data_IF_946392702162
#
_entry.id   IF_946392702162
#
_cell.length_a   1.000
_cell.length_b   1.000
_cell.length_c   1.000
_cell.angle_alpha   90.00
_cell.angle_beta   90.00
_cell.angle_gamma   90.00
#
_symmetry.space_group_name_H-M   'P 1'
#
loop_
_entity.id
_entity.type
_entity.pdbx_description
1 polymer ?
#
# COMPACT_ATOMS: atom_id res chain seq x y z
N UNK A 1 -22.39 20.90 -6.31
CA UNK A 1 -21.42 21.83 -7.30
C UNK A 1 -20.29 20.81 -7.72
N UNK A 2 -20.02 20.66 -8.83
CA UNK A 2 -18.25 20.08 -8.75
C UNK A 2 -17.70 21.03 -9.00
N UNK A 3 -16.62 21.45 -8.48
CA UNK A 3 -15.74 23.01 -8.09
C UNK A 3 -14.57 22.68 -9.21
N UNK A 4 -14.20 21.24 -9.54
CA UNK A 4 -13.39 20.83 -10.45
C UNK A 4 -14.13 20.14 -11.81
N UNK A 5 -12.95 20.34 -12.89
CA UNK A 5 -13.53 19.32 -14.29
C UNK A 5 -13.83 18.18 -13.50
N UNK A 6 -14.93 17.32 -14.42
CA UNK A 6 -15.27 16.22 -14.23
C UNK A 6 -13.64 14.93 -14.62
N UNK A 7 -12.86 14.13 -13.55
CA UNK A 7 -11.81 13.36 -14.29
C UNK A 7 -11.59 12.87 -15.57
N UNK A 8 -10.57 12.79 -16.36
CA UNK A 8 -10.96 11.67 -17.40
C UNK A 8 -11.05 10.24 -16.84
N UNK A 9 -11.78 9.68 -17.83
CA UNK A 9 -12.00 8.00 -17.27
C UNK A 9 -11.22 7.29 -18.29
N UNK A 10 -10.25 6.47 -17.19
CA UNK A 10 -9.21 5.03 -18.02
C UNK A 10 -10.11 3.88 -17.43
N UNK A 11 -10.32 3.25 -18.35
CA UNK A 11 -10.75 1.34 -17.93
C UNK A 11 -9.38 0.84 -17.40
N UNK A 12 -8.81 -0.43 -16.86
CA UNK A 12 -8.21 -1.03 -16.63
C UNK A 12 -8.90 -2.79 -17.90
N UNK A 13 -7.77 -3.11 -17.16
CA UNK A 13 -7.48 -4.84 -17.97
C UNK A 13 -6.98 -5.35 -17.24
N UNK A 14 -7.52 -6.38 -16.95
CA UNK A 14 -6.92 -8.06 -16.40
C UNK A 14 -5.74 -7.87 -17.07
N UNK A 15 -4.41 -7.67 -16.31
CA UNK A 15 -3.43 -8.51 -16.63
C UNK A 15 -3.61 -9.58 -16.05
N UNK A 16 -3.33 -10.34 -14.79
CA UNK A 16 -3.45 -12.02 -14.59
C UNK A 16 -4.38 -12.10 -13.16
N UNK A 17 -4.72 -13.73 -12.86
CA UNK A 17 -5.89 -13.79 -11.49
C UNK A 17 -5.02 -14.76 -10.78
N UNK A 18 -5.30 -14.82 -9.65
CA UNK A 18 -4.54 -15.96 -8.50
C UNK A 18 -4.68 -17.24 -8.72
N UNK A 19 -4.38 -18.07 -9.59
CA UNK A 19 -4.56 -19.29 -10.09
C UNK A 19 -5.22 -20.06 -9.25
N UNK A 20 -6.08 -21.06 -9.59
CA UNK A 20 -7.19 -22.18 -8.70
C UNK A 20 -6.73 -22.99 -8.04
N UNK A 21 -5.58 -23.04 -8.16
CA UNK A 21 -4.56 -23.95 -7.66
C UNK A 21 -4.41 -23.70 -5.51
N UNK A 22 -3.89 -22.24 -5.66
CA UNK A 22 -4.10 -21.24 -4.54
C UNK A 22 -5.77 -20.94 -3.85
N UNK A 23 -6.64 -20.75 -5.00
CA UNK A 23 -8.21 -20.58 -4.74
C UNK A 23 -8.87 -21.64 -3.71
N UNK A 24 -8.57 -21.85 -2.00
CA UNK A 24 -9.17 -22.47 -1.96
C UNK A 24 -9.74 -21.65 -0.09
N UNK A 25 -10.81 -21.38 -0.50
CA UNK A 25 -11.83 -20.49 0.15
C UNK A 25 -12.18 -21.49 1.79
N UNK A 26 -11.85 -20.86 2.81
CA UNK A 26 -12.12 -20.80 3.90
C UNK A 26 -11.97 -19.67 5.08
N UNK A 27 -12.86 -19.78 6.30
CA UNK A 27 -12.65 -18.77 7.14
C UNK A 27 -11.39 -18.90 7.95
N UNK A 28 -10.74 -17.47 8.03
CA UNK A 28 -9.35 -17.07 9.22
C UNK A 28 -9.55 -15.99 9.90
N UNK A 29 -9.03 -16.18 10.72
CA UNK A 29 -8.80 -15.23 12.00
C UNK A 29 -8.97 -13.81 11.53
N UNK A 30 -7.63 -13.83 10.32
CA UNK A 30 -8.37 -12.67 9.30
C UNK A 30 -9.73 -12.32 9.14
N UNK A 31 -10.41 -13.36 8.44
CA UNK A 31 -11.59 -13.09 7.94
C UNK A 31 -12.56 -12.52 9.26
N UNK A 32 -12.41 -13.26 10.24
CA UNK A 32 -13.07 -12.75 11.24
C UNK A 32 -13.19 -11.38 11.47
N UNK A 33 -11.88 -10.82 11.67
CA UNK A 33 -11.70 -9.65 12.35
C UNK A 33 -12.51 -8.70 11.28
N UNK A 34 -12.29 -8.81 9.50
CA UNK A 34 -11.91 -7.81 8.46
C UNK A 34 -13.05 -8.24 7.73
N UNK A 35 -13.33 -9.26 7.60
CA UNK A 35 -14.92 -9.62 6.45
C UNK A 35 -16.09 -10.02 7.24
N UNK A 36 -16.20 -10.07 8.25
CA UNK A 36 -17.73 -10.67 9.22
C UNK A 36 -17.52 -11.87 9.50
N UNK A 37 -16.16 -12.55 9.16
CA UNK A 37 -16.36 -14.00 9.07
C UNK A 37 -16.54 -14.85 7.97
N UNK A 38 -17.05 -14.32 6.74
CA UNK A 38 -17.01 -15.00 5.39
C UNK A 38 -15.81 -15.86 5.02
N UNK A 39 -16.14 -17.19 4.34
CA UNK A 39 -14.95 -17.64 3.74
C UNK A 39 -14.26 -16.57 2.38
N UNK A 40 -13.00 -16.56 2.77
CA UNK A 40 -12.39 -15.98 1.58
C UNK A 40 -11.42 -16.78 1.19
N UNK A 41 -11.16 -16.82 0.01
CA UNK A 41 -9.43 -17.41 -1.30
C UNK A 41 -8.55 -16.97 -1.20
N UNK A 42 -8.53 -15.75 -1.06
CA UNK A 42 -7.66 -14.73 -1.06
C UNK A 42 -7.95 -12.96 -0.36
N UNK A 43 -6.94 -11.95 -0.18
CA UNK A 43 -6.98 -10.82 0.10
C UNK A 43 -5.73 -10.28 -0.77
N UNK A 44 -5.27 -10.11 -1.51
CA UNK A 44 -4.36 -9.33 -2.08
C UNK A 44 -3.70 -8.15 -2.13
N UNK A 45 -2.39 -7.56 -1.58
CA UNK A 45 -1.70 -6.53 -1.05
C UNK A 45 -0.33 -6.04 -1.47
N UNK A 46 -0.35 -4.92 -1.43
CA UNK A 46 1.90 -4.88 -0.93
C UNK A 46 2.32 -5.09 -2.17
N UNK A 47 1.47 -4.61 -3.58
CA UNK A 47 2.07 -4.38 -5.01
C UNK A 47 3.56 -3.74 -5.02
N UNK A 48 4.91 -4.68 -5.00
CA UNK A 48 6.76 -3.93 -5.61
C UNK A 48 6.61 -4.82 -6.23
N UNK A 49 7.58 -4.10 -7.89
CA UNK A 49 8.16 -4.63 -8.50
C UNK A 49 10.02 -4.46 -8.03
N UNK A 50 10.74 -5.09 -8.28
CA UNK A 50 11.99 -5.98 -8.10
C UNK A 50 12.75 -5.32 -9.52
N UNK A 51 14.10 -5.07 -9.41
CA UNK A 51 15.01 -4.37 -10.38
C UNK A 51 15.05 -5.71 -11.80
N UNK A 52 14.46 -7.13 -11.78
CA UNK A 52 14.41 -7.87 -12.69
C UNK A 52 12.75 -7.71 -13.32
N UNK A 53 12.08 -6.66 -12.90
CA UNK A 53 10.50 -6.69 -13.47
C UNK A 53 9.71 -7.67 -13.03
N UNK A 54 9.84 -8.64 -11.75
CA UNK A 54 8.74 -8.90 -11.31
C UNK A 54 8.25 -8.43 -10.26
N UNK A 55 6.90 -8.63 -10.10
CA UNK A 55 6.07 -8.26 -9.12
C UNK A 55 5.42 -9.07 -8.10
N UNK A 56 5.94 -8.65 -6.54
CA UNK A 56 5.73 -8.67 -5.26
C UNK A 56 4.25 -8.54 -5.13
N UNK A 57 3.69 -9.57 -4.24
CA UNK A 57 2.46 -9.12 -4.10
C UNK A 57 2.29 -10.17 -2.61
N UNK A 58 1.66 -9.91 -1.49
CA UNK A 58 1.21 -10.22 -0.58
C UNK A 58 -0.30 -10.86 -0.45
N UNK A 59 -0.69 -11.70 0.25
CA UNK A 59 -1.78 -12.44 0.42
C UNK A 59 -2.31 -12.86 2.04
N UNK A 60 -2.74 -11.29 2.40
CA UNK A 60 -2.72 -11.56 4.04
C UNK A 60 -3.75 -12.53 4.43
N UNK A 61 -4.80 -12.74 4.72
CA UNK A 61 -5.26 -14.36 5.50
C UNK A 61 -4.74 -15.35 5.24
N UNK A 62 -3.78 -15.35 4.17
CA UNK A 62 -3.15 -17.27 4.05
C UNK A 62 -1.62 -16.66 4.83
N UNK A 63 -1.09 -15.56 4.64
CA UNK A 63 0.54 -15.32 5.62
C UNK A 63 1.22 -15.76 4.07
N UNK A 64 0.84 -15.93 2.46
CA UNK A 64 1.46 -15.95 1.55
C UNK A 64 2.07 -14.71 0.53
N UNK A 65 2.97 -14.90 0.44
CA UNK A 65 4.01 -13.82 -0.43
C UNK A 65 4.11 -14.48 -2.14
N UNK A 66 3.67 -14.03 -3.14
CA UNK A 66 3.83 -14.65 -4.30
C UNK A 66 5.08 -13.23 -5.12
N UNK A 67 5.23 -13.81 -5.98
CA UNK A 67 5.92 -13.22 -7.07
C UNK A 67 5.08 -13.54 -9.17
N UNK A 68 5.12 -12.55 -9.52
CA UNK A 68 4.51 -12.94 -10.95
C UNK A 68 5.29 -12.18 -11.92
N UNK A 69 5.56 -12.92 -12.85
CA UNK A 69 6.44 -12.32 -13.56
C UNK A 69 5.95 -11.55 -14.93
N UNK A 70 6.77 -10.81 -15.86
CA UNK A 70 6.34 -10.17 -16.78
C UNK A 70 4.91 -11.22 -17.78
N UNK A 71 5.29 -12.46 -17.93
CA UNK A 71 4.45 -13.56 -18.63
C UNK A 71 3.34 -13.93 -17.77
N UNK A 72 3.05 -13.12 -16.83
CA UNK A 72 1.84 -13.14 -16.09
C UNK A 72 2.16 -14.82 -14.90
N UNK A 73 3.50 -15.30 -15.39
CA UNK A 73 3.56 -16.69 -14.41
C UNK A 73 3.05 -16.42 -12.59
N UNK A 74 2.58 -17.12 -11.83
CA UNK A 74 2.99 -17.22 -10.45
C UNK A 74 3.45 -18.17 -9.84
N UNK A 75 4.16 -17.80 -8.69
CA UNK A 75 5.35 -18.46 -8.05
C UNK A 75 4.85 -18.26 -6.84
N UNK A 76 4.60 -18.98 -5.83
CA UNK A 76 4.89 -18.81 -4.41
C UNK A 76 6.11 -18.58 -3.74
N UNK A 77 6.84 -18.19 -3.51
CA UNK A 77 7.67 -16.95 -2.93
C UNK A 77 7.67 -17.85 -1.14
N UNK A 78 6.72 -17.64 -0.36
CA UNK A 78 6.86 -17.75 0.74
C UNK A 78 5.07 -17.55 1.59
N UNK A 79 5.27 -18.99 2.23
CA UNK A 79 3.78 -19.13 3.52
C UNK A 79 3.99 -18.97 4.41
N UNK A 80 3.87 -18.40 5.50
CA UNK A 80 4.11 -18.33 6.88
C UNK A 80 2.90 -18.26 7.91
N UNK A 81 3.23 -18.16 9.66
CA UNK A 81 2.27 -17.35 10.01
C UNK A 81 2.02 -16.11 10.46
N UNK A 82 1.85 -15.33 9.48
CA UNK A 82 1.72 -13.98 9.45
C UNK A 82 0.47 -13.38 8.80
N UNK A 83 0.15 -11.87 8.86
CA UNK A 83 -0.91 -11.25 7.97
C UNK A 83 -0.19 -10.36 7.23
N UNK A 84 0.77 -10.48 6.55
CA UNK A 84 1.31 -9.95 5.54
C UNK A 84 0.76 -9.00 4.40
N UNK A 85 1.01 -7.70 4.59
CA UNK A 85 0.47 -6.18 3.96
C UNK A 85 1.30 -5.73 2.97
N UNK A 86 1.62 -4.66 3.26
CA UNK A 86 2.50 -3.83 2.42
C UNK A 86 3.74 -4.46 2.47
N UNK A 87 4.12 -4.61 1.33
CA UNK A 87 5.54 -4.76 0.67
C UNK A 87 6.69 -3.73 -0.18
N UNK A 88 8.14 -3.68 0.38
CA UNK A 88 8.51 -2.67 -0.49
C UNK A 88 10.05 -3.33 -0.56
N UNK A 89 10.85 -2.70 -1.54
CA UNK A 89 12.17 -3.53 -1.89
C UNK A 89 13.06 -2.17 -2.00
N UNK A 90 14.09 -2.59 -0.66
CA UNK A 90 15.05 -1.95 -0.39
C UNK A 90 16.02 -1.88 -1.73
N UNK A 91 16.87 -0.94 -1.42
CA UNK A 91 18.16 -0.74 -3.07
C UNK A 91 18.89 -1.66 -2.46
N UNK A 92 19.69 -2.15 -1.75
CA UNK A 92 20.34 -3.38 -1.59
C UNK A 92 19.85 -4.54 -1.58
N UNK A 93 18.25 -4.63 -2.02
CA UNK A 93 17.41 -5.90 -2.75
C UNK A 93 16.49 -6.46 -1.48
N UNK A 94 17.11 -6.05 -0.26
CA UNK A 94 16.11 -6.37 1.02
C UNK A 94 15.28 -6.36 0.80
N UNK A 95 13.69 -7.21 0.59
CA UNK A 95 12.76 -7.20 0.80
C UNK A 95 11.58 -6.88 2.47
N UNK A 96 11.09 -5.99 2.75
CA UNK A 96 10.44 -5.45 3.58
C UNK A 96 9.32 -5.67 3.53
N UNK A 97 8.37 -5.72 4.64
CA UNK A 97 6.94 -6.94 4.36
C UNK A 97 6.56 -5.75 5.73
N UNK A 98 5.13 -5.00 5.74
CA UNK A 98 4.51 -4.82 6.78
C UNK A 98 3.54 -6.04 7.51
N UNK A 99 3.82 -6.70 8.72
CA UNK A 99 3.36 -7.74 8.97
C UNK A 99 2.61 -7.34 10.18
N UNK A 100 0.89 -7.53 10.06
CA UNK A 100 0.37 -7.20 10.96
C UNK A 100 -0.52 -7.47 12.12
N UNK A 101 0.62 -9.27 12.43
CA UNK A 101 0.30 -9.26 13.37
C UNK A 101 1.82 -9.23 14.43
N UNK A 102 3.12 -8.79 13.28
CA UNK A 102 4.64 -9.20 13.42
C UNK A 102 5.45 -8.06 13.52
N UNK A 103 4.60 -7.06 13.21
CA UNK A 103 5.47 -5.79 13.03
C UNK A 103 6.22 -5.48 11.39
N UNK A 104 7.63 -5.65 11.05
CA UNK A 104 8.18 -4.99 10.16
C UNK A 104 9.14 -6.26 9.90
N UNK A 105 8.68 -7.28 8.81
CA UNK A 105 9.84 -8.58 8.60
C UNK A 105 10.76 -8.31 7.32
N UNK A 106 11.47 -9.56 7.63
CA UNK A 106 12.52 -9.42 6.09
C UNK A 106 12.28 -10.77 5.36
N UNK A 107 11.82 -10.70 4.01
CA UNK A 107 11.60 -11.68 3.12
C UNK A 107 13.01 -11.91 2.45
N UNK A 108 13.73 -12.86 2.98
CA UNK A 108 14.84 -14.27 1.37
C UNK A 108 13.99 -14.41 0.52
N UNK A 109 14.30 -13.93 -0.63
CA UNK A 109 13.16 -14.26 -1.70
C UNK A 109 14.22 -15.32 -2.63
N UNK A 110 15.15 -15.72 -2.21
CA UNK A 110 15.64 -17.13 -2.62
C UNK A 110 15.87 -18.51 -1.77
N UNK A 111 15.40 -18.39 -0.53
CA UNK A 111 15.25 -19.48 0.42
C UNK A 111 13.52 -19.19 0.76
N UNK A 112 12.88 -17.86 0.64
CA UNK A 112 11.40 -18.06 1.31
C UNK A 112 10.96 -17.75 2.60
N UNK A 113 12.20 -17.80 3.51
CA UNK A 113 12.64 -17.40 4.51
C UNK A 113 11.62 -16.24 4.88
N UNK A 114 11.07 -15.80 6.13
CA UNK A 114 10.62 -14.78 6.41
C UNK A 114 10.78 -14.26 8.22
N UNK A 115 11.87 -13.60 8.18
CA UNK A 115 12.41 -13.16 9.51
C UNK A 115 11.96 -11.90 10.24
N UNK A 116 12.10 -11.41 11.44
CA UNK A 116 11.53 -10.59 11.85
C UNK A 116 12.71 -9.13 11.96
N UNK A 117 12.50 -8.08 11.65
CA UNK A 117 13.42 -7.00 11.31
C UNK A 117 12.90 -5.74 12.58
N UNK A 118 11.87 -5.64 12.78
CA UNK A 118 11.18 -4.76 13.75
C UNK A 118 9.70 -5.24 13.98
N UNK A 119 10.06 -5.35 15.82
CA UNK A 119 8.60 -6.07 16.05
C UNK A 119 7.84 -5.24 16.96
N UNK A 120 8.75 -4.35 17.56
CA UNK A 120 7.91 -3.64 18.74
C UNK A 120 8.64 -2.04 19.01
N UNK A 121 8.20 -1.16 19.32
CA UNK A 121 8.34 0.09 20.16
C UNK A 121 8.16 0.12 21.41
N UNK A 122 9.21 0.36 21.71
CA UNK A 122 9.68 0.85 23.30
C UNK A 122 9.00 -0.33 24.06
N UNK A 123 9.32 -1.81 23.79
CA UNK A 123 8.80 -2.79 24.29
C UNK A 123 6.95 -3.12 24.17
N UNK A 124 6.34 -2.14 23.25
CA UNK A 124 5.21 -2.71 23.05
C UNK A 124 5.04 -2.94 21.80
N UNK A 125 3.94 -3.84 21.43
CA UNK A 125 3.72 -4.21 20.19
C UNK A 125 3.40 -3.31 19.44
N UNK A 126 3.57 -3.18 18.05
CA UNK A 126 2.55 -2.72 17.18
C UNK A 126 1.04 -2.77 17.35
N UNK A 127 -0.09 -1.75 16.63
CA UNK A 127 -1.09 -2.25 16.34
C UNK A 127 -1.39 -3.27 15.65
N UNK A 128 -1.01 -2.99 14.36
CA UNK A 128 -1.27 -3.18 12.60
C UNK A 128 -0.58 -2.92 11.60
N UNK A 129 0.73 -3.42 11.43
CA UNK A 129 1.29 -2.26 10.83
C UNK A 129 0.67 -2.82 9.59
N UNK A 130 0.41 -2.05 8.15
CA UNK A 130 -0.29 -1.89 6.83
C UNK A 130 0.82 -1.45 5.87
N UNK A 131 1.11 -0.42 6.21
CA UNK A 131 1.90 -0.11 4.52
C UNK A 131 3.29 0.49 5.00
N UNK A 132 3.66 0.87 4.18
CA UNK A 132 5.89 1.14 4.07
C UNK A 132 5.95 2.25 2.82
N UNK A 133 6.92 3.05 3.70
CA UNK A 133 7.30 3.83 1.92
C UNK A 133 9.24 4.17 2.74
N UNK A 134 10.13 4.15 1.69
CA UNK A 134 11.38 4.34 1.67
C UNK A 134 11.80 5.82 1.08
N UNK A 135 11.87 6.96 1.59
CA UNK A 135 12.54 7.78 1.31
C UNK A 135 13.73 7.35 0.67
N UNK A 136 14.24 8.71 -0.09
CA UNK A 136 15.46 8.68 -0.71
C UNK A 136 16.93 8.80 -0.12
N UNK A 137 16.37 9.46 1.36
CA UNK A 137 17.72 9.38 2.72
C UNK A 137 17.60 7.92 3.00
N UNK A 138 17.07 7.15 2.61
CA UNK A 138 16.90 6.18 3.09
C UNK A 138 16.04 5.72 4.75
N UNK A 139 15.30 6.68 5.09
CA UNK A 139 14.36 6.68 5.96
C UNK A 139 13.31 5.87 5.67
N UNK A 140 12.63 4.77 6.48
CA UNK A 140 11.06 4.47 6.23
C UNK A 140 10.56 4.92 7.13
N UNK A 141 9.23 4.90 6.24
CA UNK A 141 7.85 5.84 6.70
C UNK A 141 6.90 4.02 7.02
N UNK A 142 6.21 3.87 7.87
CA UNK A 142 5.13 3.19 7.89
C UNK A 142 3.91 3.84 8.53
N UNK A 143 3.05 2.87 8.21
CA UNK A 143 1.57 2.90 8.97
C UNK A 143 1.42 1.92 9.81
N UNK A 144 0.80 2.02 11.19
CA UNK A 144 0.51 0.84 12.19
C UNK A 144 -1.42 1.39 12.71
N UNK A 145 -2.08 0.55 11.70
CA UNK A 145 -3.27 0.62 11.60
C UNK A 145 -4.18 0.04 12.79
N UNK A 146 -3.89 -0.99 13.02
CA UNK A 146 -5.00 -1.70 14.15
C UNK A 146 -5.79 -2.09 13.47
N UNK A 147 -6.94 -1.77 14.91
CA UNK A 147 -8.68 -1.91 14.34
C UNK A 147 -9.23 -0.69 14.65
N UNK A 148 -8.32 0.54 14.42
CA UNK A 148 -8.48 1.63 14.88
C UNK A 148 -9.81 2.23 13.76
N UNK A 149 -10.59 3.62 13.67
CA UNK A 149 -11.60 4.04 13.05
C UNK A 149 -12.11 5.17 14.06
N UNK A 150 -12.52 5.63 13.26
CA UNK A 150 -13.39 7.46 13.66
C UNK A 150 -13.64 6.91 15.19
N UNK A 151 -14.14 5.73 15.80
CA UNK A 151 -14.59 5.47 17.06
C UNK A 151 -13.13 5.28 17.85
N UNK A 152 -12.07 5.18 17.71
CA UNK A 152 -10.46 5.09 18.22
C UNK A 152 -9.48 5.75 17.19
N UNK A 153 -9.63 7.02 17.31
CA UNK A 153 -8.28 7.05 16.15
C UNK A 153 -7.23 7.31 16.87
N UNK A 154 -6.53 5.87 17.49
CA UNK A 154 -5.52 6.29 17.90
C UNK A 154 -4.56 5.11 17.35
N UNK A 155 -4.74 5.34 15.72
CA UNK A 155 -3.62 4.20 14.98
C UNK A 155 -2.40 5.49 14.94
N UNK A 156 -1.36 5.01 14.26
CA UNK A 156 0.62 5.59 14.26
C UNK A 156 0.59 5.69 13.09
N UNK A 157 1.19 6.85 13.00
CA UNK A 157 2.66 6.58 11.85
C UNK A 157 3.82 7.10 12.31
N UNK A 158 4.84 6.27 11.51
CA UNK A 158 6.34 5.92 12.57
C UNK A 158 7.26 6.22 11.50
N UNK A 159 8.30 6.79 11.73
CA UNK A 159 9.92 7.04 11.01
C UNK A 159 10.94 6.02 11.35
N UNK A 160 11.26 5.23 11.08
CA UNK A 160 12.58 4.38 11.41
C UNK A 160 13.88 4.89 10.35
N UNK A 161 14.89 5.62 11.06
CA UNK A 161 16.07 6.02 10.28
C UNK A 161 16.94 4.64 9.92
N UNK A 162 17.94 4.61 9.21
CA UNK A 162 18.87 3.81 8.59
C UNK A 162 19.88 3.73 9.84
N UNK A 163 19.98 4.67 11.32
CA UNK A 163 20.96 4.15 12.34
C UNK A 163 19.67 3.48 13.33
N UNK A 164 18.92 3.27 12.86
CA UNK A 164 17.64 2.46 13.78
C UNK A 164 17.21 2.88 14.78
N UNK A 165 17.11 4.77 14.61
CA UNK A 165 16.08 5.20 15.20
C UNK A 165 14.33 5.28 15.27
N UNK A 166 13.97 4.73 15.99
CA UNK A 166 12.12 4.98 15.59
C UNK A 166 11.96 5.58 16.46
N UNK A 167 10.91 6.63 15.76
CA UNK A 167 10.29 7.79 16.12
C UNK A 167 8.82 7.82 15.92
N UNK A 168 7.80 7.80 16.69
CA UNK A 168 6.17 8.26 16.45
C UNK A 168 6.05 9.89 15.70
N UNK A 169 5.49 9.60 14.64
CA UNK A 169 5.27 10.94 14.38
C UNK A 169 3.91 11.36 14.28
N UNK A 170 2.67 10.59 14.63
CA UNK A 170 1.61 10.95 14.53
C UNK A 170 0.99 9.77 15.29
N UNK A 171 0.38 9.44 16.83
CA UNK A 171 -0.59 8.39 17.43
C UNK A 171 -1.96 8.72 17.27
N UNK A 172 -2.75 9.82 16.57
CA UNK A 172 -4.22 10.19 16.60
C UNK A 172 -4.23 9.98 15.15
N UNK A 173 -4.30 8.99 14.47
CA UNK A 173 -5.08 9.07 13.34
C UNK A 173 -5.61 7.96 13.02
N UNK A 174 -7.07 8.17 12.51
CA UNK A 174 -8.53 6.92 12.64
C UNK A 174 -7.85 6.10 11.40
N UNK A 175 -7.36 5.02 11.29
CA UNK A 175 -7.34 3.97 10.43
C UNK A 175 -6.15 4.10 9.04
N UNK A 176 -4.99 4.56 9.78
CA UNK A 176 -4.11 4.94 8.46
C UNK A 176 -3.59 3.85 7.79
N UNK A 177 -3.22 3.79 6.75
CA UNK A 177 -3.41 2.86 5.34
C UNK A 177 -2.00 2.91 4.42
N UNK A 178 -2.44 3.37 3.53
CA UNK A 178 -1.37 3.53 2.06
C UNK A 178 -0.45 4.93 2.89
N UNK A 179 0.78 5.15 2.56
CA UNK A 179 1.72 6.15 2.53
C UNK A 179 2.55 6.11 1.34
N UNK A 180 2.92 7.67 0.91
CA UNK A 180 4.09 7.87 0.33
C UNK A 180 4.60 9.01 0.83
N UNK A 181 5.55 9.33 0.48
CA UNK A 181 6.82 10.76 0.72
C UNK A 181 7.29 11.40 -0.37
N UNK A 182 6.89 12.44 -0.33
CA UNK A 182 7.12 13.80 -1.95
C UNK A 182 8.96 13.12 -1.85
N UNK A 183 9.48 13.67 -2.80
CA UNK A 183 11.03 13.34 -3.08
C UNK A 183 12.03 13.98 -2.60
N UNK A 184 11.53 15.23 -1.92
CA UNK A 184 12.13 16.13 -1.10
C UNK A 184 12.43 16.00 0.28
N UNK A 185 11.51 15.13 0.99
CA UNK A 185 11.38 14.61 2.16
C UNK A 185 10.58 15.56 2.96
N UNK A 186 9.14 16.16 2.59
CA UNK A 186 9.29 17.66 3.23
C UNK A 186 7.41 17.17 3.68
N UNK A 187 7.10 16.10 3.37
CA UNK A 187 5.89 15.26 4.00
C UNK A 187 5.63 14.14 3.56
N UNK A 188 4.74 13.77 4.30
CA UNK A 188 4.26 12.19 3.87
C UNK A 188 2.71 12.75 3.66
N UNK A 189 1.72 12.31 2.31
CA UNK A 189 0.24 11.64 2.14
C UNK A 189 -0.06 10.50 2.89
N UNK A 190 -1.10 10.12 3.49
CA UNK A 190 -1.06 9.18 4.23
C UNK A 190 -2.53 9.20 4.37
N UNK A 191 -3.15 7.74 3.71
CA UNK A 191 -4.19 7.44 3.33
C UNK A 191 -5.40 7.03 4.75
N UNK A 192 -6.24 8.06 4.95
CA UNK A 192 -6.93 7.72 6.05
C UNK A 192 -8.48 6.92 5.99
N UNK A 193 -8.44 5.38 5.91
CA UNK A 193 -9.49 4.37 5.31
C UNK A 193 -11.15 4.82 6.40
N UNK A 194 -11.00 5.26 7.35
CA UNK A 194 -12.00 5.28 7.83
C UNK A 194 -12.85 6.48 8.11
N UNK A 195 -11.92 7.55 7.40
CA UNK A 195 -11.80 9.06 7.55
C UNK A 195 -12.71 9.45 6.10
N UNK A 196 -12.48 8.82 5.43
CA UNK A 196 -12.33 8.66 4.12
C UNK A 196 -11.45 10.19 3.40
N UNK A 197 -10.12 10.54 4.39
CA UNK A 197 -9.11 11.57 3.84
C UNK A 197 -8.17 11.41 3.11
N UNK A 198 -6.74 11.94 2.67
CA UNK A 198 -5.91 11.80 2.56
C UNK A 198 -5.15 12.98 3.52
N UNK A 199 -3.85 12.68 4.38
CA UNK A 199 -3.79 13.49 5.51
C UNK A 199 -2.75 14.01 4.72
N UNK A 200 -1.93 15.38 4.70
CA UNK A 200 -0.77 15.55 4.44
C UNK A 200 0.19 16.27 6.05
N UNK A 201 1.31 15.59 6.27
CA UNK A 201 1.59 15.12 7.73
C UNK A 201 3.53 16.16 6.89
N UNK A 202 3.67 16.86 7.60
CA UNK A 202 4.63 17.77 7.53
C UNK A 202 6.03 16.84 7.94
N UNK A 203 7.20 16.81 7.65
CA UNK A 203 8.57 16.52 8.05
C UNK A 203 9.32 17.65 8.07
N UNK A 204 9.40 18.49 9.33
CA UNK A 204 10.39 19.51 9.50
C UNK A 204 11.28 19.62 9.93
N UNK A 205 12.96 19.96 9.36
CA UNK A 205 14.17 19.50 10.04
C UNK A 205 14.30 19.39 11.57
N UNK A 206 13.24 20.07 12.22
CA UNK A 206 13.29 20.10 13.98
C UNK A 206 13.06 18.52 14.33
N UNK A 207 12.24 17.82 13.29
CA UNK A 207 11.98 16.46 13.32
C UNK A 207 11.16 16.72 14.29
N UNK A 208 10.18 17.46 14.48
CA UNK A 208 8.83 17.78 15.12
C UNK A 208 8.11 18.01 14.50
N UNK A 209 7.00 16.84 13.94
CA UNK A 209 5.71 17.09 13.22
C UNK A 209 4.73 17.64 13.79
N UNK A 210 3.99 18.83 12.79
CA UNK A 210 2.89 19.55 13.80
C UNK A 210 2.10 20.00 12.24
N UNK A 211 1.17 20.68 12.37
CA UNK A 211 0.11 21.41 11.73
C UNK A 211 -0.44 20.31 10.23
N UNK A 212 -0.38 19.22 10.79
CA UNK A 212 -1.00 17.93 10.28
C UNK A 212 -2.68 18.52 9.30
N UNK A 213 -2.39 18.33 7.96
CA UNK A 213 -3.82 18.71 7.75
C UNK A 213 -4.49 17.72 6.58
N UNK A 214 -5.73 18.21 6.16
CA UNK A 214 -6.59 17.44 5.17
C UNK A 214 -6.03 17.97 3.92
N UNK A 215 -5.36 16.58 2.96
CA UNK A 215 -4.77 16.85 1.97
C UNK A 215 -6.32 17.03 0.51
N UNK A 216 -6.62 15.78 0.91
CA UNK A 216 -8.10 15.65 -0.27
C UNK A 216 -9.17 15.05 0.65
N UNK A 217 -10.43 15.05 0.41
CA UNK A 217 -11.31 14.23 0.68
C UNK A 217 -12.40 13.09 -0.50
N UNK A 218 -12.36 11.91 -0.49
CA UNK A 218 -12.77 11.10 -1.27
C UNK A 218 -14.18 11.22 -0.70
N UNK A 219 -15.00 11.05 -1.98
CA UNK A 219 -16.65 10.61 -1.51
C UNK A 219 -16.96 9.75 -2.03
N UNK A 220 -18.15 8.86 -0.88
CA UNK A 220 -18.54 7.92 -1.32
C UNK A 220 -17.87 6.31 -1.15
N UNK A 221 -18.31 5.13 -1.47
CA UNK A 221 -17.83 4.02 -0.99
C UNK A 221 -17.97 3.73 0.70
N UNK A 222 -18.09 1.98 0.32
CA UNK A 222 -18.15 1.70 2.30
C UNK A 222 -17.14 1.73 2.81
N UNK A 223 -15.72 1.63 1.94
CA UNK A 223 -14.13 1.64 2.10
C UNK A 223 -13.93 2.83 2.36
N UNK A 224 -12.46 3.31 1.46
CA UNK A 224 -12.01 4.44 1.62
C UNK A 224 -10.58 4.51 1.11
N UNK A 225 -10.23 5.46 0.89
CA UNK A 225 -8.41 5.42 0.75
C UNK A 225 -7.74 3.94 1.47
N UNK A 226 -6.95 3.90 0.17
CA UNK A 226 -5.52 1.99 0.65
C UNK A 226 -4.51 2.62 0.35
N UNK A 227 -4.01 1.66 -0.47
CA UNK A 227 -3.14 1.75 -1.00
C UNK A 227 -2.51 3.50 -1.93
N UNK A 228 -1.43 3.98 -1.90
CA UNK A 228 -1.03 5.04 -2.29
C UNK A 228 0.64 4.69 -3.26
N UNK A 229 1.11 5.82 -4.33
CA UNK A 229 1.48 6.22 -5.17
C UNK A 229 1.77 7.38 -5.30
N UNK A 230 3.01 7.53 -5.80
CA UNK A 230 3.31 9.12 -6.81
C UNK A 230 3.84 8.79 -8.00
N UNK A 231 3.46 9.75 -8.77
CA UNK A 231 4.00 9.28 -10.47
C UNK A 231 5.25 10.97 -10.91
N UNK A 232 5.86 11.01 -11.59
CA UNK A 232 6.75 11.66 -12.30
C UNK A 232 6.90 13.42 -11.84
N UNK A 233 5.45 13.85 -12.20
CA UNK A 233 4.35 14.87 -11.98
C UNK A 233 4.00 15.02 -10.40
N UNK A 234 4.28 13.95 -9.63
CA UNK A 234 4.16 14.93 -8.15
C UNK A 234 2.42 14.64 -7.81
N UNK A 235 2.00 13.68 -9.07
CA UNK A 235 0.44 13.07 -9.10
C UNK A 235 0.01 12.03 -8.10
N UNK A 236 -0.47 12.37 -7.31
CA UNK A 236 -1.34 11.11 -5.75
C UNK A 236 -2.34 10.26 -6.79
N UNK A 237 -1.43 8.97 -6.99
CA UNK A 237 -2.65 8.06 -7.04
C UNK A 237 -3.24 6.77 -5.90
N UNK A 238 -4.29 7.40 -6.25
CA UNK A 238 -5.24 6.80 -4.87
C UNK A 238 -6.04 5.52 -4.71
N UNK A 239 -5.79 4.47 -4.35
CA UNK A 239 -6.45 3.22 -4.64
C UNK A 239 -8.14 3.54 -3.45
N UNK A 240 -9.34 3.56 -4.04
CA UNK A 240 -10.44 3.67 -3.33
C UNK A 240 -11.01 2.54 -3.47
N UNK A 241 -11.01 1.53 -2.56
CA UNK A 241 -11.58 0.25 -1.97
C UNK A 241 -13.28 0.47 -1.53
N UNK A 242 -13.62 -0.17 -2.34
CA UNK A 242 -15.35 -0.48 -2.34
C UNK A 242 -16.00 0.01 -3.09
N UNK A 243 -14.79 1.05 -3.71
CA UNK A 243 -15.58 2.18 -4.52
C UNK A 243 -15.14 1.30 -6.13
N UNK A 244 -13.83 0.60 -6.21
CA UNK A 244 -13.76 0.01 -7.63
C UNK A 244 -12.73 0.92 -8.31
N UNK A 245 -12.35 1.83 -7.83
CA UNK A 245 -11.39 2.76 -8.93
C UNK A 245 -10.20 3.37 -7.94
N UNK A 246 -9.41 3.57 -8.57
CA UNK A 246 -7.94 4.46 -8.41
C UNK A 246 -7.69 5.93 -9.06
N UNK A 247 -8.22 6.91 -8.46
CA UNK A 247 -7.72 8.57 -8.40
C UNK A 247 -6.58 8.67 -8.51
N UNK A 248 -6.36 9.52 -9.56
CA UNK A 248 -5.22 10.69 -9.65
C UNK A 248 -5.66 11.81 -9.59
N UNK A 249 -4.62 12.31 -8.75
CA UNK A 249 -5.10 13.64 -7.94
C UNK A 249 -3.77 15.12 -8.91
N UNK A 250 -4.08 15.56 -8.60
CA UNK A 250 -2.75 16.73 -8.92
C UNK A 250 -2.49 16.88 -7.61
N UNK A 251 -0.88 17.63 -7.63
CA UNK A 251 -0.54 18.30 -6.14
C UNK A 251 -1.41 19.26 -5.40
N UNK A 252 -2.02 19.83 -6.06
CA UNK A 252 -3.48 20.78 -5.46
C UNK A 252 -4.65 19.66 -5.08
N UNK A 253 -4.72 18.40 -5.22
CA UNK A 253 -5.85 17.74 -5.23
C UNK A 253 -7.12 17.98 -5.88
N UNK A 254 -6.73 18.44 -7.51
CA UNK A 254 -7.71 18.52 -8.31
C UNK A 254 -7.96 16.91 -8.93
N UNK A 255 -9.00 16.74 -9.18
CA UNK A 255 -9.28 15.25 -9.52
C UNK A 255 -8.79 15.08 -11.42
N UNK A 256 -7.29 14.64 -11.60
CA UNK A 256 -7.69 14.44 -12.87
C UNK A 256 -7.81 13.35 -13.73
N UNK A 257 -7.84 12.22 -13.02
CA UNK A 257 -8.67 10.34 -13.70
C UNK A 257 -8.99 10.31 -12.57
N UNK A 258 -9.71 8.96 -13.27
CA UNK A 258 -10.11 8.27 -12.50
C UNK A 258 -10.05 6.88 -13.63
N UNK A 259 -9.74 5.55 -12.56
CA UNK A 259 -9.48 4.60 -13.33
C UNK A 259 -9.99 3.40 -12.81
N UNK A 260 -10.73 2.87 -13.64
CA UNK A 260 -12.31 2.04 -13.22
C UNK A 260 -11.19 0.61 -13.69
N UNK A 261 -11.73 0.15 -12.35
CA UNK A 261 -11.65 -1.42 -12.38
C UNK A 261 -12.82 -2.09 -13.10
N UNK A 262 -12.01 -3.42 -13.83
CA UNK A 262 -13.08 -3.59 -14.43
C UNK A 262 -13.71 -5.33 -14.54
N UNK A 263 -13.16 -5.45 -13.07
CA UNK A 263 -12.90 -6.18 -12.12
C UNK A 263 -14.43 -6.26 -11.12
N UNK A 264 -13.65 -6.50 -9.69
CA UNK A 264 -14.63 -5.85 -8.48
C UNK A 264 -14.22 -4.67 -8.16
N UNK A 265 -14.55 -4.45 -6.97
CA UNK A 265 -14.54 -3.06 -6.27
C UNK A 265 -13.52 -2.82 -5.22
N UNK A 266 -12.55 -4.26 -4.99
CA UNK A 266 -11.74 -4.09 -3.74
C UNK A 266 -10.53 -3.73 -4.55
N UNK A 267 -10.55 -2.24 -5.19
CA UNK A 267 -9.15 -2.22 -5.25
C UNK A 267 -8.10 -1.64 -3.87
N UNK A 268 -7.27 -2.43 -3.61
CA UNK A 268 -6.47 -2.58 -2.39
C UNK A 268 -5.47 -1.78 -2.38
N UNK A 269 -3.98 -1.76 -3.53
CA UNK A 269 -3.08 -1.07 -3.41
C UNK A 269 -2.59 -0.68 -5.34
N UNK A 270 -1.38 -0.51 -5.37
CA UNK A 270 -1.49 0.14 -6.47
C UNK A 270 0.09 -0.27 -6.81
N UNK A 271 0.93 -0.26 -8.13
CA UNK A 271 2.36 -0.12 -7.71
C UNK A 271 2.61 0.49 -9.44
N UNK A 272 3.20 1.01 -10.17
CA UNK A 272 3.99 1.39 -11.60
C UNK A 272 4.87 0.38 -11.81
N UNK A 273 4.95 0.00 -13.04
CA UNK A 273 5.82 -1.35 -13.41
C UNK A 273 6.17 -1.21 -14.73
N UNK A 274 6.51 -1.85 -15.69
CA UNK A 274 6.85 -1.85 -17.25
C UNK A 274 8.49 -1.10 -17.19
N UNK A 275 9.28 -0.86 -18.54
CA UNK A 275 10.12 -0.18 -19.07
C UNK A 275 10.31 1.42 -18.90
N UNK A 276 8.99 1.81 -19.02
CA UNK A 276 8.91 2.97 -18.57
C UNK A 276 7.85 3.67 -17.52
N UNK A 277 7.73 2.39 -17.24
CA UNK A 277 7.26 2.91 -15.56
C UNK A 277 5.86 4.03 -15.58
N UNK A 278 5.24 3.37 -16.92
CA UNK A 278 3.81 3.81 -17.39
C UNK A 278 3.15 3.06 -16.96
N UNK A 279 2.89 1.60 -16.94
CA UNK A 279 1.64 0.91 -16.77
C UNK A 279 1.72 0.70 -14.57
N UNK A 280 0.45 1.05 -14.68
CA UNK A 280 0.02 0.67 -13.64
C UNK A 280 -0.33 -0.34 -13.06
N UNK A 281 0.20 -1.17 -12.07
CA UNK A 281 -0.96 -2.55 -11.59
C UNK A 281 -1.19 -2.59 -10.36
N UNK A 282 -2.51 -2.83 -10.28
CA UNK A 282 -2.92 -3.17 -9.47
C UNK A 282 -4.36 -3.93 -8.82
N UNK A 283 -3.87 -4.23 -7.33
CA UNK A 283 -4.42 -5.19 -6.42
C UNK A 283 -5.68 -5.14 -6.55
N UNK A 284 -7.05 -6.29 -7.12
CA UNK A 284 -8.34 -6.09 -6.90
C UNK A 284 -8.30 -7.60 -5.75
N UNK A 285 -8.35 -7.29 -4.63
CA UNK A 285 -8.47 -8.48 -3.32
C UNK A 285 -9.84 -9.37 -3.56
N UNK A 286 -11.16 -8.93 -4.23
CA UNK A 286 -12.29 -9.33 -4.04
C UNK A 286 -12.66 -10.44 -4.60
N UNK A 287 -11.72 -10.56 -6.05
CA UNK A 287 -11.67 -11.90 -7.25
C UNK A 287 -9.99 -11.95 -6.93
N UNK A 288 -9.48 -11.74 -6.49
CA UNK A 288 -7.81 -12.11 -6.74
C UNK A 288 -7.37 -11.51 -7.79
N UNK A 289 -7.37 -10.22 -8.71
CA UNK A 289 -7.04 -10.31 -9.68
C UNK A 289 -6.08 -9.24 -9.69
N UNK A 290 -4.89 -9.00 -10.50
CA UNK A 290 -4.02 -8.08 -10.68
C UNK A 290 -4.85 -7.17 -12.22
N UNK A 291 -4.94 -6.00 -12.03
CA UNK A 291 -5.35 -5.00 -12.78
C UNK A 291 -4.02 -4.31 -13.35
N UNK A 292 -4.24 -4.02 -14.78
CA UNK A 292 -3.55 -2.95 -15.11
C UNK A 292 -3.92 -1.72 -15.99
N UNK A 293 -3.45 -0.72 -16.55
CA UNK A 293 -3.75 0.59 -16.96
C UNK A 293 -2.56 1.35 -17.23
N UNK A 294 -2.58 2.19 -18.69
CA UNK A 294 -1.67 2.33 -19.24
C UNK A 294 -1.76 4.09 -19.12
N UNK A 295 -0.97 4.76 -18.53
CA UNK A 295 -0.96 6.38 -18.21
C UNK A 295 0.43 7.10 -18.95
N UNK A 296 0.45 8.16 -19.14
CA UNK A 296 1.25 9.40 -19.93
C UNK A 296 2.24 9.29 -18.72
N UNK A 297 1.80 10.02 -17.73
CA UNK A 297 3.07 10.07 -16.81
C UNK A 297 3.28 9.16 -16.21
N UNK A 298 4.98 8.78 -16.65
CA UNK A 298 5.45 7.53 -15.16
C UNK A 298 5.68 7.73 -14.10
N UNK A 299 5.33 6.59 -12.99
CA UNK A 299 5.00 6.54 -11.75
C UNK A 299 6.96 6.78 -11.05
N UNK A 300 6.88 7.42 -9.90
CA UNK A 300 8.14 8.01 -9.41
C UNK A 300 8.96 6.96 -9.41
N UNK A 301 10.34 6.70 -9.45
CA UNK A 301 11.42 5.54 -8.86
C UNK A 301 11.35 4.52 -7.74
N UNK A 302 10.42 3.46 -7.73
CA UNK A 302 10.81 2.93 -6.46
C UNK A 302 12.16 3.05 -5.76
N UNK A 303 12.63 2.86 -4.52
CA UNK A 303 13.47 3.05 -4.02
C UNK A 303 14.67 1.63 -4.66
N UNK A 304 13.89 0.51 -4.57
CA UNK A 304 14.63 -0.24 -5.18
C UNK A 304 15.72 -0.38 -6.27
N UNK A 305 14.87 1.06 -7.31
CA UNK A 305 15.92 1.02 -8.42
C UNK A 305 16.27 2.36 -8.11
N UNK A 306 16.68 3.07 -7.35
CA UNK A 306 17.82 4.28 -6.79
C UNK A 306 18.71 3.71 -6.92
N UNK A 307 19.83 4.13 -6.89
CA UNK A 307 21.87 4.29 -7.59
C UNK A 307 21.55 4.21 -5.87
#
# INVERSE_FOLDING_TARGET
>A
MTFFNPPRRIETSIFTRLPDQFRKPRRTAWADANQGGRDIDCFLEGPSFDRQGRLYITDIPYGRIFRVSAEDAWELVSEYDGWPNGLKIHRDGRVFITDYKRGIMLLDPSSGNVTPFLETAASESFKGVNDLVFAPSGNLYFTDQGQTGMHDPTGRVWKLTPDGRLTCLINTIPSPNGIVVDPEESFLLVAVTRANQIWRVPLPASGLTTKVGIFSHLHGGPGGPDGLALDDGGNLLVCHTGFGSVWRLSPLAEPLDRIVSCAGVGTTNLAFGGPERKSLFITESRTGTLLRAELETPGMPMFSHAD
#
